data_IF_076026999340
#
_entry.id   IF_076026999340
#
_cell.length_a   1.000
_cell.length_b   1.000
_cell.length_c   1.000
_cell.angle_alpha   90.00
_cell.angle_beta   90.00
_cell.angle_gamma   90.00
#
_symmetry.space_group_name_H-M   'P 1'
#
loop_
_entity.id
_entity.type
_entity.pdbx_description
1 polymer ?
#
# COMPACT_ATOMS: atom_id res chain seq x y z
N UNK A 1 -9.38 -8.70 9.32
CA UNK A 1 -9.21 -7.70 8.25
C UNK A 1 -9.40 -8.16 7.33
N UNK A 2 -10.50 -7.31 6.65
CA UNK A 2 -10.89 -7.51 4.71
C UNK A 2 -9.30 -7.35 4.12
N UNK A 3 -9.01 -7.72 3.18
CA UNK A 3 -7.97 -7.71 2.22
C UNK A 3 -8.99 -6.96 0.88
N UNK A 4 -8.23 -5.57 1.14
CA UNK A 4 -8.79 -4.79 -0.35
C UNK A 4 -8.33 -5.07 -1.32
N UNK A 5 -8.95 -5.41 -2.56
CA UNK A 5 -8.77 -5.22 -3.94
C UNK A 5 -8.55 -4.22 -4.39
N UNK A 6 -6.68 -4.10 -5.01
CA UNK A 6 -6.70 -2.97 -5.32
C UNK A 6 -6.22 -3.21 -6.97
N UNK A 7 -6.61 -4.07 -7.18
CA UNK A 7 -6.44 -4.68 -8.68
C UNK A 7 -7.17 -3.89 -10.12
N UNK A 8 -8.05 -2.65 -9.62
CA UNK A 8 -8.50 -1.77 -10.69
C UNK A 8 -7.01 -0.59 -10.92
N UNK A 9 -6.90 -0.30 -9.63
CA UNK A 9 -5.63 0.78 -9.23
C UNK A 9 -4.60 0.49 -10.32
N UNK A 10 -3.87 -1.07 -9.74
CA UNK A 10 -2.49 -1.67 -10.28
C UNK A 10 -2.68 -1.95 -12.02
N UNK A 11 -4.38 -2.33 -12.93
CA UNK A 11 -4.04 -2.24 -13.85
C UNK A 11 -4.15 -0.72 -14.30
N UNK A 12 -4.82 0.36 -14.20
CA UNK A 12 -4.61 1.86 -14.54
C UNK A 12 -3.21 2.46 -14.54
N UNK A 13 -2.62 2.05 -13.72
CA UNK A 13 -1.25 2.60 -13.49
C UNK A 13 -0.24 1.40 -14.24
N UNK A 14 -0.54 0.23 -14.45
CA UNK A 14 0.11 -0.34 -15.37
C UNK A 14 0.08 -0.01 -17.22
N UNK A 15 -1.09 0.25 -17.17
CA UNK A 15 -1.48 0.73 -18.44
C UNK A 15 -0.94 2.43 -18.78
N UNK A 16 -0.55 3.42 -17.96
CA UNK A 16 0.08 4.11 -17.98
C UNK A 16 1.40 3.90 -18.58
N UNK A 17 2.35 2.96 -18.31
CA UNK A 17 3.50 2.63 -18.20
C UNK A 17 3.64 1.41 -19.43
N UNK A 18 2.84 0.42 -19.36
CA UNK A 18 2.28 -0.56 -20.66
C UNK A 18 1.09 -0.89 -21.33
N UNK A 19 0.98 0.15 -22.33
CA UNK A 19 -0.33 0.39 -22.90
C UNK A 19 -0.87 -0.96 -23.22
N UNK A 20 -0.50 -1.94 -24.14
CA UNK A 20 -0.17 -3.18 -24.38
C UNK A 20 0.05 -4.29 -24.22
N UNK A 21 0.46 -4.03 -22.60
CA UNK A 21 0.83 -5.45 -21.99
C UNK A 21 -1.05 -5.81 -21.43
N UNK A 22 -1.11 -7.05 -21.10
CA UNK A 22 -1.82 -7.86 -20.15
C UNK A 22 -1.26 -8.14 -18.99
N UNK A 23 -2.17 -8.28 -18.22
CA UNK A 23 -1.46 -8.76 -16.72
C UNK A 23 -2.33 -10.21 -16.30
N UNK A 24 -1.79 -11.41 -15.76
CA UNK A 24 -2.13 -12.87 -15.68
C UNK A 24 -3.27 -12.62 -14.00
N UNK A 25 -3.79 -13.59 -13.73
CA UNK A 25 -4.68 -12.91 -12.46
C UNK A 25 -3.47 -13.28 -11.38
N UNK A 26 -2.70 -14.55 -11.94
CA UNK A 26 -1.50 -15.03 -10.17
C UNK A 26 -0.35 -13.59 -10.46
N UNK A 27 -0.64 -13.04 -11.44
CA UNK A 27 0.42 -11.88 -11.34
C UNK A 27 -0.11 -10.72 -10.42
N UNK A 28 -1.89 -10.63 -10.95
CA UNK A 28 -2.41 -9.35 -10.24
C UNK A 28 -2.49 -9.95 -8.85
N UNK A 29 -2.74 -11.47 -8.54
CA UNK A 29 -3.00 -11.51 -7.05
C UNK A 29 -1.71 -11.51 -6.14
N UNK A 30 -0.57 -11.70 -7.03
CA UNK A 30 0.84 -11.40 -6.32
C UNK A 30 0.59 -9.95 -6.25
N UNK A 31 0.44 -8.72 -7.26
CA UNK A 31 0.56 -6.97 -6.94
C UNK A 31 -0.50 -7.11 -5.82
N UNK A 32 -1.58 -7.57 -5.79
CA UNK A 32 -2.64 -7.14 -5.03
C UNK A 32 -2.13 -7.43 -3.38
N UNK A 33 -1.11 -8.30 -3.41
CA UNK A 33 -0.86 -9.39 -1.99
C UNK A 33 0.38 -8.02 -1.54
N UNK A 34 1.56 -7.26 -2.51
CA UNK A 34 2.61 -6.90 -2.36
C UNK A 34 1.73 -5.59 -1.82
N UNK A 35 1.11 -4.80 -2.42
CA UNK A 35 0.51 -3.77 -1.59
C UNK A 35 -0.14 -3.68 -0.71
N UNK A 36 -1.15 -4.11 -0.49
CA UNK A 36 -1.60 -4.98 0.88
C UNK A 36 -0.31 -4.81 1.92
N UNK A 37 1.06 -5.74 1.90
CA UNK A 37 1.83 -5.78 2.66
C UNK A 37 3.07 -4.57 2.90
N UNK A 38 3.13 -4.03 2.07
CA UNK A 38 3.00 -2.46 1.92
C UNK A 38 2.83 -1.55 3.20
N UNK A 39 1.47 -1.81 2.77
CA UNK A 39 0.15 -0.83 3.41
C UNK A 39 0.17 -1.03 4.89
N UNK A 40 0.04 -2.51 5.00
CA UNK A 40 -0.10 -2.75 6.30
C UNK A 40 1.63 -2.13 7.64
N UNK A 41 2.36 -2.59 7.02
CA UNK A 41 3.78 -2.30 7.17
C UNK A 41 4.38 -0.44 7.72
N UNK A 42 3.91 0.28 6.34
CA UNK A 42 3.61 1.58 6.57
C UNK A 42 2.50 1.97 7.89
N UNK A 43 1.35 0.82 7.82
CA UNK A 43 0.90 1.83 8.69
C UNK A 43 0.90 1.44 10.30
N UNK A 44 1.47 0.28 10.58
CA UNK A 44 2.34 -0.23 11.64
C UNK A 44 3.27 0.63 12.23
N UNK A 45 3.97 1.18 11.43
CA UNK A 45 5.31 1.97 11.99
C UNK A 45 4.80 3.45 12.30
N UNK A 46 3.91 3.71 11.42
CA UNK A 46 3.53 5.21 11.24
C UNK A 46 2.68 5.32 12.12
N UNK A 47 1.73 4.66 12.83
CA UNK A 47 0.82 4.36 14.22
C UNK A 47 2.14 4.22 15.36
N UNK A 48 2.92 3.77 15.53
CA UNK A 48 4.16 3.49 16.39
C UNK A 48 4.72 4.94 16.41
N UNK A 49 5.12 6.04 15.12
CA UNK A 49 5.29 6.44 15.23
C UNK A 49 4.90 8.11 16.00
N UNK A 50 3.33 7.75 15.41
CA UNK A 50 2.16 8.69 16.53
C UNK A 50 1.73 8.41 17.67
N UNK A 51 1.87 7.07 18.25
CA UNK A 51 2.06 6.88 19.78
C UNK A 51 2.85 7.01 20.43
N UNK A 52 4.61 7.38 19.95
CA UNK A 52 5.30 7.98 20.80
C UNK A 52 5.37 9.40 20.80
N UNK A 53 4.94 9.59 19.81
CA UNK A 53 4.67 11.41 20.06
C UNK A 53 3.03 12.16 20.47
N UNK A 54 2.47 10.85 20.88
CA UNK A 54 1.30 11.15 22.00
C UNK A 54 0.42 11.51 21.24
N UNK A 55 0.11 11.49 20.04
CA UNK A 55 -0.74 11.50 19.13
C UNK A 55 -1.80 10.48 19.10
N UNK A 56 -3.43 11.57 18.84
CA UNK A 56 -4.65 10.59 18.80
C UNK A 56 -4.16 10.23 17.52
N UNK A 57 -3.89 10.76 16.25
CA UNK A 57 -3.92 10.14 14.99
C UNK A 57 -3.25 10.77 14.17
N UNK A 58 -2.38 9.74 13.57
CA UNK A 58 -1.80 9.79 12.05
C UNK A 58 -1.33 10.23 11.34
N UNK A 59 -0.44 11.46 11.22
CA UNK A 59 -0.03 12.49 10.39
C UNK A 59 0.60 12.01 9.44
N UNK A 60 0.55 13.22 8.23
CA UNK A 60 1.49 13.10 6.94
C UNK A 60 2.93 12.81 7.43
N UNK A 61 3.36 13.45 8.09
CA UNK A 61 5.01 12.90 8.93
C UNK A 61 5.34 11.43 9.33
N UNK A 62 4.33 11.74 9.95
CA UNK A 62 4.28 9.94 10.73
C UNK A 62 4.60 9.08 9.95
N UNK A 63 3.64 8.59 8.58
CA UNK A 63 3.98 8.16 7.00
C UNK A 63 5.18 8.95 6.15
N UNK A 64 5.99 9.66 6.42
CA UNK A 64 7.16 10.15 5.41
C UNK A 64 8.21 9.43 6.25
N UNK A 65 8.23 9.41 7.78
CA UNK A 65 9.28 8.82 8.54
C UNK A 65 8.81 7.80 8.58
N UNK A 66 7.98 6.93 8.45
CA UNK A 66 8.13 5.73 8.39
C UNK A 66 8.71 4.63 7.90
N UNK A 67 9.78 4.14 8.78
CA UNK A 67 10.82 2.95 8.04
C UNK A 67 10.19 1.36 7.74
N UNK A 68 9.64 1.07 6.20
CA UNK A 68 9.45 0.22 5.87
C UNK A 68 10.55 -0.88 5.31
#
# INVERSE_FOLDING_TARGET
MRKESFSVYIYKVLKQVYFKTGVSSKAMSFKNNFVNDILERIAAESSRLAHYNKLSAIRSQDIQTAKV
#
